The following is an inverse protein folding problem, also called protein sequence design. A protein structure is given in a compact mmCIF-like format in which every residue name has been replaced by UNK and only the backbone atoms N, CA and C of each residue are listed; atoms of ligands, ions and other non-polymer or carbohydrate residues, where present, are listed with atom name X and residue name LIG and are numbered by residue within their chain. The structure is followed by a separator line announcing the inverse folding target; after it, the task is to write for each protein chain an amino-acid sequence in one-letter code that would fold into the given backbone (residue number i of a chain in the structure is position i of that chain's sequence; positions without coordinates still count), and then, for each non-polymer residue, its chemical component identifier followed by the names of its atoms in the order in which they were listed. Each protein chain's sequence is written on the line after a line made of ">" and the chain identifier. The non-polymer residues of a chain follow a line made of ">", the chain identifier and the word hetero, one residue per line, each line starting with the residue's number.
data_IF_293665464309
#
_entry.id   IF_293665464309
#
_cell.length_a   1.000
_cell.length_b   1.000
_cell.length_c   1.000
_cell.angle_alpha   90.00
_cell.angle_beta   90.00
_cell.angle_gamma   90.00
#
_symmetry.space_group_name_H-M   'P 1'
#
loop_
_entity.id
_entity.type
_entity.pdbx_description
1 polymer ?
#
# COMPACT_ATOMS: atom_id res chain seq x y z
N UNK A 1 9.36 -12.75 -30.14
CA UNK A 1 9.02 -12.66 -28.80
C UNK A 1 8.63 -12.29 -28.22
N UNK A 2 7.82 -13.14 -27.19
CA UNK A 2 6.44 -12.45 -26.29
C UNK A 2 6.72 -11.82 -25.04
N UNK A 3 6.49 -10.40 -24.61
CA UNK A 3 6.46 -9.79 -23.66
C UNK A 3 5.28 -9.51 -22.96
N UNK A 4 5.59 -9.73 -21.07
CA UNK A 4 4.86 -9.50 -20.36
C UNK A 4 4.19 -8.35 -20.86
N UNK A 5 2.45 -8.62 -20.55
CA UNK A 5 1.67 -7.34 -21.02
C UNK A 5 1.21 -7.16 -19.19
N UNK A 6 1.66 -5.54 -19.49
CA UNK A 6 1.21 -4.87 -18.13
C UNK A 6 -0.41 -5.41 -17.94
N UNK A 7 -0.52 -5.70 -16.48
CA UNK A 7 -2.08 -5.94 -16.59
C UNK A 7 -2.61 -4.51 -15.52
N UNK A 8 -3.87 -4.58 -15.46
CA UNK A 8 -4.43 -2.90 -14.94
C UNK A 8 -4.02 -3.18 -13.59
N UNK A 9 -4.28 -4.09 -12.77
CA UNK A 9 -3.99 -4.17 -11.57
C UNK A 9 -2.54 -3.83 -11.52
N UNK A 10 -1.75 -4.20 -11.77
CA UNK A 10 0.20 -3.74 -11.79
C UNK A 10 -0.15 -2.50 -12.24
N UNK A 11 -0.99 -1.98 -13.06
CA UNK A 11 -0.69 -0.39 -13.42
C UNK A 11 -1.66 0.77 -12.65
N UNK A 12 -2.71 -0.19 -11.73
CA UNK A 12 -2.89 0.97 -10.55
C UNK A 12 -1.73 0.63 -9.18
N UNK A 13 -1.15 -0.21 -9.26
CA UNK A 13 0.10 -0.39 -7.85
C UNK A 13 0.58 0.63 -8.40
N UNK A 14 1.30 0.44 -9.76
CA UNK A 14 2.25 1.50 -10.00
C UNK A 14 2.17 2.79 -9.71
N UNK A 15 1.08 3.32 -10.14
CA UNK A 15 0.12 4.95 -9.64
C UNK A 15 0.07 5.41 -8.44
N UNK A 16 -0.18 4.40 -7.48
CA UNK A 16 -0.12 4.66 -6.04
C UNK A 16 1.47 4.74 -5.73
N UNK A 17 2.26 3.61 -6.09
CA UNK A 17 3.18 3.75 -5.72
C UNK A 17 4.65 4.79 -5.69
N UNK A 18 4.44 5.41 -7.19
CA UNK A 18 4.43 6.87 -7.77
C UNK A 18 4.09 7.35 -6.83
N UNK A 19 2.54 8.03 -6.56
CA UNK A 19 1.62 9.10 -5.94
C UNK A 19 2.51 9.16 -4.37
N UNK A 20 2.69 7.96 -3.63
CA UNK A 20 3.93 8.17 -2.70
C UNK A 20 4.87 8.13 -2.83
N UNK A 21 5.53 7.63 -3.95
CA UNK A 21 7.33 8.40 -3.62
C UNK A 21 7.73 9.40 -4.11
N UNK A 22 6.12 10.80 -4.99
CA UNK A 22 6.80 11.83 -4.89
C UNK A 22 6.29 12.37 -4.24
N UNK A 23 4.94 12.14 -2.88
CA UNK A 23 5.04 12.67 -1.77
C UNK A 23 6.10 12.44 -0.56
N UNK A 24 6.59 11.53 -0.40
CA UNK A 24 7.59 11.32 0.46
C UNK A 24 9.02 12.27 0.07
N UNK A 25 9.16 12.16 -1.65
CA UNK A 25 10.38 13.15 -1.63
C UNK A 25 10.12 14.14 -2.41
N UNK A 26 8.96 14.66 -1.89
CA UNK A 26 8.68 16.58 -2.00
C UNK A 26 7.58 16.83 -0.73
N UNK A 27 8.12 16.57 0.49
CA UNK A 27 7.35 17.58 1.58
C UNK A 27 6.62 18.66 0.75
N UNK A 28 5.38 18.38 1.54
CA UNK A 28 4.64 19.52 1.39
C UNK A 28 4.07 19.55 0.54
N UNK A 29 3.97 19.09 -1.21
CA UNK A 29 3.31 18.58 -2.18
C UNK A 29 2.47 17.59 -2.05
N UNK A 30 1.34 17.92 -2.17
CA UNK A 30 -0.24 16.80 -1.89
C UNK A 30 -0.70 16.04 -3.25
N UNK A 31 -0.14 14.85 -3.34
CA UNK A 31 -0.22 13.95 -4.28
C UNK A 31 -1.88 13.34 -4.46
N UNK A 32 -2.61 13.36 -5.85
CA UNK A 32 -3.91 12.54 -5.47
C UNK A 32 -3.71 11.31 -5.93
N UNK A 33 -4.30 10.09 -5.09
CA UNK A 33 -4.82 8.97 -5.17
C UNK A 33 -6.08 8.68 -5.95
N UNK A 34 -5.82 7.79 -7.05
CA UNK A 34 -6.73 7.86 -7.67
C UNK A 34 -7.88 6.58 -7.44
N UNK A 35 -8.23 6.47 -5.77
CA UNK A 35 -8.84 5.67 -5.18
C UNK A 35 -9.77 6.33 -4.47
N UNK A 36 -10.51 5.79 -4.11
CA UNK A 36 -11.89 6.11 -3.00
C UNK A 36 -11.30 5.97 -1.27
N UNK A 37 -10.53 4.73 -1.62
CA UNK A 37 -9.94 4.50 0.24
C UNK A 37 -8.85 4.68 -0.60
N UNK A 38 -8.54 6.17 0.63
CA UNK A 38 -7.15 6.22 0.07
C UNK A 38 -5.91 5.11 0.64
N UNK A 39 -6.63 5.56 2.66
CA UNK A 39 -5.75 3.95 3.06
C UNK A 39 -5.57 3.06 2.55
N UNK A 40 -6.43 2.47 2.25
CA UNK A 40 -6.19 0.95 1.55
C UNK A 40 -5.96 1.12 0.17
N UNK A 41 -5.50 2.17 -0.58
CA UNK A 41 -4.70 2.19 -1.60
C UNK A 41 -3.12 2.20 -1.17
N UNK A 42 -3.11 2.79 0.05
CA UNK A 42 -1.37 3.00 0.47
C UNK A 42 -0.91 1.32 1.13
N UNK A 43 -1.70 1.14 1.81
CA UNK A 43 -1.61 -0.23 2.18
C UNK A 43 -1.22 -0.94 1.32
N UNK A 44 -1.98 -1.29 0.07
CA UNK A 44 -1.49 -2.42 -0.64
C UNK A 44 -0.36 -2.00 -1.98
N UNK A 45 0.05 -0.39 -1.72
CA UNK A 45 1.10 -0.58 -2.76
C UNK A 45 2.59 -0.38 -1.62
N UNK A 46 2.34 -0.76 -0.14
CA UNK A 46 3.47 -0.88 0.82
C UNK A 46 3.55 -1.96 1.24
N UNK A 47 2.13 -2.95 1.65
CA UNK A 47 2.18 -4.01 2.04
C UNK A 47 2.26 -5.21 1.52
N UNK A 48 3.04 -5.87 1.68
CA UNK A 48 3.84 -7.45 1.02
C UNK A 48 3.66 -8.64 1.46
N UNK A 49 3.93 -9.38 1.40
CA UNK A 49 4.61 -11.05 2.29
C UNK A 49 6.07 -10.64 3.51
N UNK A 50 6.50 -9.88 3.05
CA UNK A 50 8.03 -9.37 3.64
C UNK A 50 7.26 -8.64 4.75
N UNK A 51 6.36 -7.76 4.54
CA UNK A 51 6.38 -6.66 5.67
C UNK A 51 5.46 -7.03 6.79
N UNK A 52 5.08 -5.93 7.44
CA UNK A 52 4.58 -6.23 8.54
C UNK A 52 3.68 -5.11 9.32
N UNK A 53 2.49 -4.62 10.15
CA UNK A 53 1.43 -3.78 10.22
C UNK A 53 1.16 -4.35 11.52
N UNK A 54 0.57 -3.31 11.93
CA UNK A 54 -0.01 -3.11 12.80
C UNK A 54 -1.44 -2.10 12.85
N UNK A 55 -2.53 -2.70 12.52
CA UNK A 55 -4.02 -2.27 12.59
C UNK A 55 -4.94 -2.43 14.04
N UNK A 56 -4.98 -1.45 14.65
CA UNK A 56 -5.53 -1.20 15.94
C UNK A 56 -7.44 -1.50 15.36
N UNK A 57 -7.98 -0.90 14.93
CA UNK A 57 -9.23 -1.33 14.11
C UNK A 57 -9.14 -2.63 13.57
N UNK A 58 -10.43 -3.34 14.35
CA UNK A 58 -10.62 -4.76 13.43
C UNK A 58 -10.86 -4.87 12.05
N UNK A 59 -11.99 -3.77 11.81
CA UNK A 59 -12.50 -3.97 10.41
C UNK A 59 -10.92 -3.69 9.54
N UNK A 60 -9.97 -2.10 9.81
CA UNK A 60 -8.85 -2.47 8.84
C UNK A 60 -8.02 -3.46 8.72
N UNK A 61 -7.44 -4.23 10.00
CA UNK A 61 -6.85 -5.48 10.21
C UNK A 61 -7.66 -6.59 9.06
N UNK A 62 -9.28 -6.46 9.07
CA UNK A 62 -9.64 -7.69 8.13
C UNK A 62 -9.52 -7.33 6.33
N UNK A 63 -9.39 -5.96 6.23
CA UNK A 63 -8.97 -5.71 5.07
C UNK A 63 -7.44 -5.71 4.74
N UNK A 64 -6.47 -5.90 5.49
CA UNK A 64 -5.12 -5.73 5.23
C UNK A 64 -5.11 -7.09 5.09
N UNK A 65 -5.69 -8.19 5.53
CA UNK A 65 -5.04 -9.60 5.44
C UNK A 65 -5.17 -9.95 3.87
N UNK A 66 -5.77 -9.55 3.22
CA UNK A 66 -5.38 -9.49 1.57
C UNK A 66 -4.13 -9.72 0.91
N UNK A 67 -3.37 -8.64 1.95
CA UNK A 67 -1.91 -8.44 1.45
C UNK A 67 -0.95 -9.26 1.34
N UNK A 68 -1.15 -9.92 2.51
CA UNK A 68 -0.10 -11.44 2.86
C UNK A 68 0.87 -10.71 3.68
N UNK A 69 0.84 -9.64 4.67
CA UNK A 69 1.68 -8.69 5.69
C UNK A 69 1.44 -9.66 6.90
N UNK A 70 2.46 -9.16 7.60
CA UNK A 70 2.39 -9.93 9.21
C UNK A 70 1.90 -9.04 9.84
N UNK A 71 0.74 -9.09 10.73
CA UNK A 71 -0.11 -8.39 11.81
C UNK A 71 1.22 -8.69 12.86
N UNK A 72 1.37 -7.77 13.74
CA UNK A 72 2.31 -7.46 14.71
C UNK A 72 1.73 -6.17 15.52
N UNK A 73 2.30 -6.59 17.15
CA UNK A 73 1.98 -5.42 17.55
C UNK A 73 2.93 -4.09 17.63
N UNK A 74 2.65 -3.09 17.49
CA UNK A 74 2.65 -1.21 17.46
C UNK A 74 4.31 -1.30 17.51
N UNK A 75 5.28 -1.94 18.09
CA UNK A 75 6.42 -2.06 18.69
C UNK A 75 7.19 -2.99 17.78
N UNK A 76 6.55 -3.93 16.79
CA UNK A 76 7.38 -4.92 16.22
C UNK A 76 6.90 -4.55 14.61
N UNK A 77 6.00 -3.77 14.63
CA UNK A 77 5.62 -3.73 12.80
C UNK A 77 6.11 -2.46 12.41
N UNK A 78 6.48 -2.54 11.11
CA UNK A 78 7.15 -1.85 9.78
C UNK A 78 5.96 -0.72 9.38
N UNK A 79 4.62 -0.82 9.39
CA UNK A 79 4.02 -0.29 9.47
C UNK A 79 3.16 0.02 10.27
N UNK A 80 2.31 1.37 11.15
CA UNK A 80 1.41 1.67 12.07
C UNK A 80 -0.03 2.57 12.03
#
# INVERSE_FOLDING_TARGET
>A
MTHPVMHASEARANARFRALLWALSHPGSVQQLADEDGMLAIAEALLDLETSYCAPQPELHRQLLHTGARPRPVAEAAYQ
#
